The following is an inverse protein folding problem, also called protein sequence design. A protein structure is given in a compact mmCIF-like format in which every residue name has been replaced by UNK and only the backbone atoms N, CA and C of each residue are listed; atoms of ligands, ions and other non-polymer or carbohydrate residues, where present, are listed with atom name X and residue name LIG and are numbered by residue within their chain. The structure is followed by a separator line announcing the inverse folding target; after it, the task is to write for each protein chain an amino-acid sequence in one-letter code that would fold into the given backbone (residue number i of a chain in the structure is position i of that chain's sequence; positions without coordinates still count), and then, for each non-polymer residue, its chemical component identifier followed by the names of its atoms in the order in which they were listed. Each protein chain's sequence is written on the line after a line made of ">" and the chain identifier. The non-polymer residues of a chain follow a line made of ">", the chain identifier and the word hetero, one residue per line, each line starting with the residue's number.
data_IF_080961293722
#
_entry.id   IF_080961293722
#
_cell.length_a   1.000
_cell.length_b   1.000
_cell.length_c   1.000
_cell.angle_alpha   90.00
_cell.angle_beta   90.00
_cell.angle_gamma   90.00
#
_symmetry.space_group_name_H-M   'P 1'
#
loop_
_entity.id
_entity.type
_entity.pdbx_description
1 polymer ?
#
# COMPACT_ATOMS: atom_id res chain seq x y z
N UNK A 1 41.30 23.67 -32.33
CA UNK A 1 41.04 23.60 -30.68
C UNK A 1 39.73 24.03 -30.67
N UNK A 2 38.82 24.83 -30.83
CA UNK A 2 37.76 25.02 -30.67
C UNK A 2 36.59 23.99 -30.66
N UNK A 3 36.65 23.10 -31.66
CA UNK A 3 35.73 22.03 -31.98
C UNK A 3 36.16 20.92 -30.52
N UNK A 4 37.29 20.87 -30.10
CA UNK A 4 37.70 19.76 -28.93
C UNK A 4 36.88 20.66 -28.14
N UNK A 5 36.61 21.69 -27.48
CA UNK A 5 35.82 22.28 -26.29
C UNK A 5 34.47 22.53 -26.83
N UNK A 6 34.08 23.00 -27.80
CA UNK A 6 33.08 23.13 -28.20
C UNK A 6 32.46 23.15 -30.05
N UNK A 7 32.50 21.84 -29.85
CA UNK A 7 31.51 21.56 -31.73
C UNK A 7 30.75 22.41 -31.75
N UNK A 8 30.65 22.97 -33.16
CA UNK A 8 29.63 23.61 -33.44
C UNK A 8 29.43 25.35 -33.12
N UNK A 9 29.85 25.48 -31.84
CA UNK A 9 29.79 27.21 -31.65
C UNK A 9 30.26 28.04 -32.94
N UNK A 10 31.20 28.00 -33.72
CA UNK A 10 31.44 28.80 -34.24
C UNK A 10 31.64 27.97 -36.05
N UNK A 11 31.10 27.67 -36.55
CA UNK A 11 30.77 26.86 -37.77
C UNK A 11 30.33 25.67 -37.75
N UNK A 12 29.89 24.71 -38.82
CA UNK A 12 29.90 23.41 -39.20
C UNK A 12 30.36 22.44 -37.93
N UNK A 13 29.54 21.49 -37.51
CA UNK A 13 30.23 21.11 -36.61
C UNK A 13 30.47 19.71 -37.16
N UNK A 14 32.00 19.21 -36.88
CA UNK A 14 32.68 18.13 -37.70
C UNK A 14 32.18 17.24 -37.15
N UNK A 15 31.94 16.45 -37.93
CA UNK A 15 31.10 14.80 -38.37
C UNK A 15 32.29 13.60 -38.33
N UNK A 16 32.32 12.63 -37.81
CA UNK A 16 32.96 11.37 -37.89
C UNK A 16 32.78 10.88 -38.77
N UNK A 17 33.44 9.77 -39.19
CA UNK A 17 33.37 8.84 -40.40
C UNK A 17 31.69 7.94 -39.95
N UNK A 18 31.11 7.87 -39.30
CA UNK A 18 29.50 7.42 -39.20
C UNK A 18 28.80 8.64 -39.50
N UNK A 19 29.01 9.84 -40.18
CA UNK A 19 28.25 11.51 -40.52
C UNK A 19 27.95 12.15 -38.87
N UNK A 20 27.92 11.46 -38.06
CA UNK A 20 27.46 12.05 -36.57
C UNK A 20 28.49 13.52 -36.32
N UNK A 21 28.14 13.86 -35.91
CA UNK A 21 28.68 15.38 -34.94
C UNK A 21 29.91 14.61 -33.62
N UNK A 22 31.10 14.65 -33.50
CA UNK A 22 31.95 14.35 -32.55
C UNK A 22 31.43 15.24 -31.33
N UNK A 23 31.43 14.47 -30.35
CA UNK A 23 30.78 15.10 -29.36
C UNK A 23 32.40 15.78 -28.51
N UNK A 24 32.13 17.05 -27.59
CA UNK A 24 32.91 18.05 -27.63
C UNK A 24 33.23 17.55 -25.80
N UNK A 25 34.46 18.33 -25.34
CA UNK A 25 34.28 18.18 -23.82
C UNK A 25 32.76 19.37 -23.43
N UNK A 26 32.23 20.51 -23.38
CA UNK A 26 31.30 20.69 -23.40
C UNK A 26 29.69 20.19 -23.34
N UNK A 27 30.11 19.24 -24.37
CA UNK A 27 28.65 18.44 -24.50
C UNK A 27 28.50 17.17 -23.93
N UNK A 28 30.16 16.30 -23.38
CA UNK A 28 30.35 15.99 -22.55
C UNK A 28 29.57 16.03 -20.91
N UNK A 29 29.62 17.38 -20.73
CA UNK A 29 29.06 17.84 -19.53
C UNK A 29 27.69 18.42 -19.58
N UNK A 30 27.36 18.84 -20.61
CA UNK A 30 26.19 19.79 -21.08
C UNK A 30 24.90 18.61 -21.03
N UNK A 31 23.64 18.96 -20.91
CA UNK A 31 22.61 18.24 -21.75
C UNK A 31 22.14 17.08 -21.05
N UNK A 32 20.96 16.46 -21.47
CA UNK A 32 19.98 15.20 -20.89
C UNK A 32 21.04 14.11 -20.43
N UNK A 33 22.34 13.91 -21.22
CA UNK A 33 23.34 13.19 -21.49
C UNK A 33 24.86 13.06 -21.58
N UNK A 34 24.85 14.13 -20.58
CA UNK A 34 25.82 15.34 -19.49
C UNK A 34 26.40 14.67 -18.35
N UNK A 35 27.50 14.82 -18.33
CA UNK A 35 27.50 14.20 -16.75
C UNK A 35 27.15 14.44 -15.58
N UNK A 36 26.73 15.77 -15.83
CA UNK A 36 26.10 16.07 -14.45
C UNK A 36 24.52 15.55 -14.09
N UNK A 37 24.01 15.51 -15.69
CA UNK A 37 21.98 14.99 -15.26
C UNK A 37 22.23 13.03 -15.71
N UNK A 38 22.77 12.85 -16.10
CA UNK A 38 23.10 11.39 -16.21
C UNK A 38 23.77 10.52 -15.63
N UNK A 39 24.84 10.83 -15.32
CA UNK A 39 25.67 10.52 -14.23
C UNK A 39 25.81 10.82 -12.67
N UNK A 40 25.98 12.20 -12.61
CA UNK A 40 25.94 12.89 -11.02
C UNK A 40 25.03 12.47 -10.42
N UNK A 41 22.94 13.10 -11.16
CA UNK A 41 21.71 13.20 -10.27
C UNK A 41 21.50 11.65 -10.62
N UNK A 42 21.32 10.83 -12.02
CA UNK A 42 21.78 9.28 -12.14
C UNK A 42 22.34 8.73 -11.66
N UNK A 43 22.22 7.96 -10.54
CA UNK A 43 23.39 6.39 -10.50
C UNK A 43 22.16 5.03 -10.46
N UNK A 44 22.96 4.61 -11.39
CA UNK A 44 22.90 2.99 -10.97
C UNK A 44 23.04 2.39 -9.78
N UNK A 45 22.56 1.85 -8.88
CA UNK A 45 22.60 1.10 -7.55
C UNK A 45 22.88 -0.28 -7.47
N UNK A 46 23.39 -1.10 -6.55
CA UNK A 46 23.40 -2.23 -6.34
C UNK A 46 22.33 -2.43 -5.31
N UNK A 47 21.95 -3.54 -4.89
CA UNK A 47 20.78 -3.88 -3.94
C UNK A 47 19.45 -3.56 -4.42
N UNK A 48 19.49 -3.57 -5.85
CA UNK A 48 17.73 -2.98 -6.51
C UNK A 48 17.68 -4.52 -6.92
N UNK A 49 16.38 -4.18 -7.29
CA UNK A 49 15.66 -5.05 -8.10
C UNK A 49 14.08 -4.54 -9.03
N UNK A 50 13.72 -5.31 -9.91
CA UNK A 50 12.80 -4.65 -10.28
C UNK A 50 11.77 -6.24 -10.87
N UNK A 51 9.86 -6.18 -10.78
CA UNK A 51 8.86 -7.02 -10.86
C UNK A 51 8.41 -6.17 -11.50
N UNK A 52 6.93 -6.79 -11.90
CA UNK A 52 5.55 -6.68 -12.00
C UNK A 52 5.17 -6.94 -11.04
N UNK A 53 3.86 -6.11 -10.52
CA UNK A 53 3.50 -6.14 -9.55
C UNK A 53 1.98 -6.89 -9.90
N UNK A 54 1.30 -7.56 -8.97
CA UNK A 54 0.23 -8.02 -8.50
C UNK A 54 -0.56 -7.51 -7.46
N UNK A 55 -1.90 -7.57 -7.57
CA UNK A 55 -2.18 -6.96 -5.83
C UNK A 55 -2.35 -8.01 -4.82
N UNK A 56 -2.22 -7.58 -3.67
CA UNK A 56 -2.06 -8.46 -2.74
C UNK A 56 -3.04 -7.95 -1.74
N UNK A 57 -4.63 -8.27 -1.96
CA UNK A 57 -5.35 -7.71 -0.82
C UNK A 57 -5.48 -7.98 0.76
N UNK A 58 -4.73 -9.09 1.03
CA UNK A 58 -4.50 -10.11 2.57
C UNK A 58 -3.00 -9.37 3.10
N UNK A 59 -2.98 -8.61 2.45
CA UNK A 59 -1.78 -7.38 3.08
C UNK A 59 -1.99 -6.33 3.78
N UNK A 60 -1.62 -6.25 5.15
CA UNK A 60 -1.52 -5.08 5.79
C UNK A 60 -1.18 -3.75 4.94
N UNK A 61 -1.54 -2.34 5.62
CA UNK A 61 -0.85 -1.33 4.87
C UNK A 61 0.22 -1.37 4.74
N UNK A 62 1.11 -1.63 5.56
CA UNK A 62 2.65 -1.40 6.07
C UNK A 62 3.33 -2.50 5.21
N UNK A 63 3.20 -4.17 5.06
CA UNK A 63 3.12 -5.16 4.14
C UNK A 63 3.34 -5.05 2.63
N UNK A 64 5.15 -5.80 2.34
CA UNK A 64 4.83 -6.01 0.97
C UNK A 64 5.25 -7.27 0.54
N UNK A 65 4.30 -7.82 -0.28
CA UNK A 65 5.09 -9.26 -1.04
C UNK A 65 6.28 -9.00 -1.55
N UNK A 66 7.57 -9.74 -1.10
CA UNK A 66 8.27 -10.19 -2.03
C UNK A 66 9.00 -11.67 -2.87
N UNK A 67 8.76 -11.68 -3.76
CA UNK A 67 9.57 -13.00 -4.18
C UNK A 67 11.03 -13.59 -3.54
N UNK A 68 10.62 -14.71 -3.55
CA UNK A 68 11.51 -15.72 -2.36
C UNK A 68 13.10 -15.70 -3.40
N UNK A 69 12.90 -15.50 -4.51
CA UNK A 69 14.13 -15.44 -5.45
C UNK A 69 15.07 -14.19 -5.62
N UNK A 70 14.08 -13.02 -5.72
CA UNK A 70 14.70 -11.74 -5.85
C UNK A 70 15.12 -10.94 -4.02
N UNK A 71 14.20 -11.79 -2.93
CA UNK A 71 14.84 -11.39 -1.71
C UNK A 71 16.10 -12.11 -1.55
N UNK A 72 16.11 -13.60 -1.98
CA UNK A 72 17.73 -14.35 -1.65
C UNK A 72 18.59 -13.10 -2.61
N UNK A 73 18.63 -12.84 -3.78
CA UNK A 73 19.97 -11.86 -4.56
C UNK A 73 19.92 -10.83 -3.46
N UNK A 74 18.77 -10.00 -3.41
CA UNK A 74 19.12 -8.59 -2.43
C UNK A 74 19.94 -8.80 -1.34
N UNK A 75 20.07 -9.86 -0.73
CA UNK A 75 19.85 -9.83 0.69
C UNK A 75 21.08 -10.65 0.84
N UNK A 76 21.83 -11.22 -0.07
CA UNK A 76 23.14 -12.06 -0.19
C UNK A 76 24.14 -12.16 0.75
N UNK A 77 24.59 -10.75 0.96
CA UNK A 77 25.62 -10.37 2.25
C UNK A 77 25.00 -10.51 3.22
N UNK A 78 24.05 -10.36 3.82
CA UNK A 78 23.48 -10.87 4.75
C UNK A 78 23.35 -12.63 5.56
N UNK A 79 22.89 -12.79 4.69
CA UNK A 79 22.63 -14.21 4.68
C UNK A 79 24.00 -14.98 4.63
N UNK A 80 24.73 -14.45 4.19
CA UNK A 80 26.21 -15.07 4.58
C UNK A 80 26.97 -14.83 5.96
N UNK A 81 26.52 -13.45 6.20
CA UNK A 81 27.23 -13.25 7.57
C UNK A 81 26.25 -14.35 9.07
N UNK A 82 24.69 -14.19 8.72
CA UNK A 82 24.09 -15.21 9.45
C UNK A 82 24.36 -16.66 8.94
N UNK A 83 24.71 -17.45 8.29
CA UNK A 83 24.76 -18.58 7.63
C UNK A 83 26.73 -19.23 8.91
N UNK A 84 27.34 -18.02 8.83
CA UNK A 84 28.58 -18.41 9.42
C UNK A 84 28.63 -18.00 10.98
N UNK A 85 27.75 -16.90 11.50
CA UNK A 85 27.39 -17.03 12.69
C UNK A 85 26.45 -18.06 13.34
N UNK A 86 25.60 -18.95 12.33
CA UNK A 86 25.24 -19.98 13.08
C UNK A 86 26.24 -21.00 13.04
N UNK A 87 27.38 -21.20 12.32
CA UNK A 87 28.31 -22.22 12.31
C UNK A 87 27.85 -23.06 11.13
N UNK A 88 27.01 -22.67 10.32
CA UNK A 88 26.49 -23.90 8.95
C UNK A 88 27.75 -23.71 8.03
N UNK A 89 28.42 -22.74 7.85
CA UNK A 89 29.26 -22.41 7.05
C UNK A 89 30.53 -22.28 7.88
N UNK A 90 31.71 -22.57 7.22
CA UNK A 90 33.05 -22.21 8.06
C UNK A 90 34.00 -20.99 7.43
N UNK A 91 33.25 -21.11 6.09
CA UNK A 91 33.92 -19.72 4.98
C UNK A 91 32.98 -18.90 3.81
N UNK A 92 33.12 -18.21 3.47
CA UNK A 92 32.07 -17.16 2.36
C UNK A 92 32.35 -17.81 1.21
N UNK A 93 32.53 -18.79 0.55
CA UNK A 93 32.91 -19.92 -0.73
C UNK A 93 31.79 -21.09 0.13
N UNK A 94 31.71 -21.50 1.02
CA UNK A 94 30.95 -22.39 1.31
C UNK A 94 29.62 -21.81 1.50
N UNK A 95 29.16 -20.87 1.92
CA UNK A 95 27.86 -20.39 2.30
C UNK A 95 27.31 -19.84 1.02
N UNK A 96 28.66 -19.55 -0.29
CA UNK A 96 28.15 -18.85 -1.57
C UNK A 96 27.23 -20.56 -1.86
N UNK A 97 28.01 -21.36 -2.26
CA UNK A 97 27.41 -22.77 -2.52
C UNK A 97 26.57 -23.15 -2.31
N UNK A 98 25.90 -22.62 -0.48
CA UNK A 98 24.94 -23.58 -0.08
C UNK A 98 23.60 -22.70 -0.28
N UNK A 99 23.88 -21.34 -0.28
CA UNK A 99 23.03 -20.18 -1.03
C UNK A 99 22.64 -20.83 -2.57
N UNK A 100 23.67 -20.90 -3.48
CA UNK A 100 23.37 -21.47 -4.70
C UNK A 100 22.97 -23.03 -5.15
N UNK A 101 22.82 -23.60 -4.24
CA UNK A 101 22.14 -24.99 -3.97
C UNK A 101 20.71 -24.92 -3.30
N UNK A 102 19.96 -23.43 -3.03
CA UNK A 102 19.05 -23.25 -2.39
C UNK A 102 18.40 -24.28 -1.20
N UNK A 103 19.33 -24.41 -0.67
CA UNK A 103 19.16 -25.24 0.65
C UNK A 103 18.26 -24.75 1.52
N UNK A 104 17.53 -25.83 2.71
CA UNK A 104 16.82 -25.20 3.45
C UNK A 104 16.63 -24.39 4.02
N UNK A 105 17.95 -24.64 4.83
CA UNK A 105 18.51 -24.02 6.22
C UNK A 105 18.74 -22.43 5.64
N UNK A 106 18.77 -22.35 4.28
CA UNK A 106 18.70 -20.88 3.70
C UNK A 106 17.66 -19.95 3.66
N UNK A 107 16.43 -20.41 3.59
CA UNK A 107 15.18 -20.04 3.70
C UNK A 107 14.93 -19.50 5.27
N UNK A 108 15.01 -20.38 5.84
CA UNK A 108 15.66 -20.13 7.68
C UNK A 108 15.84 -18.93 7.79
N UNK A 109 17.08 -19.12 7.76
CA UNK A 109 17.86 -17.45 7.55
C UNK A 109 17.73 -16.26 6.80
N UNK A 110 16.88 -16.82 5.30
CA UNK A 110 16.21 -15.38 5.09
C UNK A 110 15.26 -14.58 5.68
N UNK A 111 14.34 -15.54 6.18
CA UNK A 111 12.90 -15.18 6.74
C UNK A 111 13.30 -14.29 7.86
N UNK A 112 14.49 -14.88 8.88
CA UNK A 112 15.15 -14.13 9.92
C UNK A 112 15.93 -13.02 9.54
N UNK A 113 16.95 -12.51 8.30
CA UNK A 113 17.05 -11.89 8.03
C UNK A 113 16.50 -10.57 7.34
N UNK A 114 15.22 -10.99 6.87
CA UNK A 114 13.97 -9.98 6.67
C UNK A 114 13.36 -9.67 7.52
N UNK A 115 13.08 -10.16 8.79
CA UNK A 115 12.25 -9.35 9.82
C UNK A 115 12.73 -8.30 9.94
N UNK A 116 11.79 -6.98 10.31
CA UNK A 116 11.93 -5.94 10.85
C UNK A 116 13.14 -5.00 9.99
N UNK A 117 13.51 -5.97 8.38
CA UNK A 117 14.30 -5.28 7.31
C UNK A 117 13.40 -4.12 6.43
N UNK A 118 13.23 -2.67 6.31
CA UNK A 118 12.11 -2.24 5.46
C UNK A 118 12.78 -2.49 3.95
N UNK A 119 12.12 -2.73 3.41
CA UNK A 119 12.37 -2.22 1.67
C UNK A 119 11.52 -0.91 1.08
N UNK A 120 12.55 -0.43 0.03
CA UNK A 120 11.51 0.51 -0.15
C UNK A 120 11.27 0.29 -1.70
N UNK A 121 10.11 0.49 -2.39
CA UNK A 121 9.38 0.48 -3.84
C UNK A 121 9.24 1.87 -4.26
N UNK A 122 9.70 1.58 -5.65
CA UNK A 122 9.26 3.06 -6.27
C UNK A 122 8.57 2.42 -8.13
N UNK A 123 7.83 3.14 -8.10
CA UNK A 123 7.35 3.07 -9.63
C UNK A 123 7.91 4.58 -10.44
N UNK A 124 8.13 4.14 -11.86
CA UNK A 124 8.39 5.43 -12.48
C UNK A 124 7.37 5.39 -13.47
N UNK A 125 6.70 7.02 -13.89
CA UNK A 125 7.69 7.67 -13.44
C UNK A 125 7.66 8.83 -11.80
N UNK A 126 8.58 8.75 -11.14
CA UNK A 126 7.88 9.48 -9.81
C UNK A 126 7.76 10.94 -9.43
N UNK A 127 6.12 11.38 -9.37
CA UNK A 127 5.98 12.63 -9.40
C UNK A 127 6.06 13.85 -8.45
N UNK A 128 5.58 12.70 -7.71
CA UNK A 128 5.81 13.18 -6.25
C UNK A 128 6.29 12.37 -4.84
N UNK A 129 6.51 12.70 -3.78
CA UNK A 129 7.27 12.09 -2.61
C UNK A 129 6.63 10.42 -2.07
N UNK A 130 5.30 10.40 -2.71
CA UNK A 130 4.54 9.29 -2.25
C UNK A 130 4.48 8.42 -3.04
N UNK A 131 5.24 8.34 -4.49
CA UNK A 131 5.74 7.13 -5.10
C UNK A 131 6.92 6.59 -4.74
N UNK A 132 7.20 6.66 -3.27
CA UNK A 132 8.55 6.08 -2.76
C UNK A 132 8.19 5.97 -1.71
N UNK A 133 8.18 4.24 -1.16
CA UNK A 133 8.22 4.21 0.06
C UNK A 133 8.04 3.21 0.75
N UNK A 134 8.23 3.35 2.21
CA UNK A 134 9.29 1.43 2.86
C UNK A 134 8.30 1.03 3.23
N UNK A 135 8.09 -0.55 3.58
CA UNK A 135 7.52 -1.67 3.58
C UNK A 135 8.46 -2.45 4.00
N UNK A 136 7.47 -3.26 4.96
CA UNK A 136 7.64 -4.87 5.93
C UNK A 136 7.67 -5.47 4.44
N UNK A 137 8.95 -6.61 3.80
CA UNK A 137 8.84 -7.49 3.29
C UNK A 137 8.50 -8.71 3.81
N UNK A 138 7.32 -9.07 2.94
CA UNK A 138 6.58 -10.72 3.09
C UNK A 138 7.17 -11.79 2.24
N UNK A 139 7.66 -13.05 2.78
CA UNK A 139 8.07 -13.58 1.44
C UNK A 139 7.34 -14.32 0.82
N UNK A 140 7.00 -14.70 -0.45
CA UNK A 140 5.50 -15.22 -1.23
C UNK A 140 6.57 -15.96 -2.23
N UNK A 141 5.79 -16.61 -3.19
CA UNK A 141 6.09 -17.81 -4.06
C UNK A 141 5.86 -17.02 -5.22
N UNK A 142 6.48 -17.53 -6.38
CA UNK A 142 6.35 -16.63 -7.64
C UNK A 142 7.70 -15.89 -8.01
N UNK A 143 7.49 -14.69 -8.82
CA UNK A 143 8.23 -13.64 -9.25
C UNK A 143 7.93 -12.81 -9.77
N UNK A 144 6.10 -12.06 -9.20
CA UNK A 144 5.71 -10.45 -9.06
C UNK A 144 5.57 -10.19 -7.72
N UNK A 145 5.71 -8.80 -7.25
CA UNK A 145 5.52 -8.05 -6.22
C UNK A 145 3.91 -8.06 -5.80
N UNK A 146 3.82 -8.65 -4.53
CA UNK A 146 2.27 -8.10 -3.81
C UNK A 146 2.22 -6.69 -3.57
N UNK A 147 1.25 -5.75 -3.81
CA UNK A 147 1.55 -4.62 -3.31
C UNK A 147 -0.19 -4.28 -2.75
N UNK A 148 -0.11 -3.73 -1.23
CA UNK A 148 -1.82 -3.66 -1.05
C UNK A 148 -1.90 -2.47 -1.91
N UNK A 149 -3.67 -2.74 -2.07
CA UNK A 149 -4.51 -2.21 -3.21
C UNK A 149 -5.05 -0.53 -3.12
N UNK A 150 -4.76 -0.06 -1.29
CA UNK A 150 -4.82 1.23 -1.06
C UNK A 150 -3.92 1.98 -1.15
N UNK A 151 -2.85 1.82 -1.20
CA UNK A 151 -1.26 2.56 -1.87
C UNK A 151 -0.92 2.58 -3.47
N UNK A 152 -1.99 2.04 -4.35
CA UNK A 152 -2.09 2.14 -5.76
C UNK A 152 -2.31 3.56 -6.16
N UNK A 153 -3.01 4.53 -5.50
CA UNK A 153 -3.10 5.47 -5.78
C UNK A 153 -2.22 6.88 -5.48
N UNK A 154 -1.29 6.17 -4.56
CA UNK A 154 -0.25 7.18 -4.12
C UNK A 154 0.86 6.81 -5.04
N UNK A 155 1.22 5.73 -6.06
CA UNK A 155 2.10 4.74 -6.53
C UNK A 155 1.64 5.47 -8.25
N UNK A 156 0.25 6.11 -8.19
CA UNK A 156 -0.52 6.17 -9.52
C UNK A 156 -0.53 4.57 -10.42
N UNK A 157 -0.26 3.20 -10.18
CA UNK A 157 -0.59 2.31 -10.33
C UNK A 157 -1.59 1.31 -10.41
N UNK A 158 -1.61 0.50 -11.60
CA UNK A 158 -2.42 -0.39 -12.07
C UNK A 158 -1.50 -1.46 -11.93
N UNK A 159 -2.72 -2.74 -12.01
CA UNK A 159 -2.19 -4.57 -12.22
C UNK A 159 -2.40 -4.96 -13.42
N UNK A 160 -1.82 -4.15 -14.77
CA UNK A 160 -2.09 -4.58 -16.34
C UNK A 160 -0.83 -4.45 -16.82
N UNK A 161 0.47 -4.44 -15.53
CA UNK A 161 1.73 -4.98 -16.46
C UNK A 161 2.95 -4.16 -15.80
N UNK A 162 2.49 -2.78 -15.10
CA UNK A 162 2.93 -2.21 -14.26
C UNK A 162 4.54 -3.13 -13.34
N UNK A 163 5.41 -2.52 -13.20
CA UNK A 163 6.38 -2.71 -12.96
C UNK A 163 7.04 -1.39 -11.74
N UNK A 164 7.45 -2.34 -10.40
CA UNK A 164 8.20 -1.37 -9.54
C UNK A 164 9.66 -1.52 -9.30
N UNK A 165 10.51 -1.10 -9.04
CA UNK A 165 11.48 -1.19 -8.27
C UNK A 165 11.57 -1.27 -6.75
N UNK A 166 12.54 -2.27 -6.40
CA UNK A 166 12.58 -2.38 -5.01
C UNK A 166 14.11 -1.85 -4.74
N UNK A 167 14.49 -1.90 -3.39
CA UNK A 167 15.78 -1.23 -3.31
C UNK A 167 15.69 -0.91 -1.28
N UNK A 168 16.87 -1.84 -1.33
CA UNK A 168 17.27 -2.35 0.29
C UNK A 168 18.10 -1.37 0.91
N UNK A 169 17.91 -0.51 2.25
CA UNK A 169 18.33 0.02 2.67
C UNK A 169 19.53 -0.23 3.36
N UNK A 170 20.66 -0.29 3.52
CA UNK A 170 22.12 -1.20 4.18
C UNK A 170 22.51 -0.42 5.83
N UNK A 171 22.59 0.92 5.75
CA UNK A 171 23.08 1.58 6.72
C UNK A 171 21.60 1.71 7.86
N UNK A 172 22.16 1.42 9.09
CA UNK A 172 20.93 1.31 10.24
C UNK A 172 20.25 2.59 10.18
N UNK A 173 20.97 3.16 10.10
CA UNK A 173 20.72 5.11 9.57
C UNK A 173 19.66 4.96 8.47
N UNK A 174 19.48 4.59 7.27
CA UNK A 174 18.91 4.23 6.23
C UNK A 174 17.69 3.65 6.70
N UNK A 175 17.89 2.02 7.54
CA UNK A 175 16.56 1.78 7.98
C UNK A 175 15.59 2.03 8.94
N UNK A 176 16.34 3.00 9.83
CA UNK A 176 15.77 3.71 10.58
C UNK A 176 14.83 4.58 10.31
N UNK A 177 15.72 5.60 9.26
CA UNK A 177 14.54 6.81 8.24
C UNK A 177 13.85 6.38 7.13
N UNK A 178 14.16 4.96 6.90
CA UNK A 178 12.72 4.80 6.36
C UNK A 178 11.59 4.25 7.11
N UNK A 179 11.66 3.43 8.23
CA UNK A 179 10.74 2.92 9.28
C UNK A 179 10.07 4.15 9.89
N UNK A 180 10.49 5.32 10.48
CA UNK A 180 10.32 6.39 10.99
C UNK A 180 9.52 7.34 9.90
N UNK A 181 10.10 7.60 8.55
CA UNK A 181 9.71 8.75 7.61
C UNK A 181 9.12 8.08 6.74
N UNK A 182 9.55 6.87 5.97
CA UNK A 182 9.09 6.74 4.47
C UNK A 182 7.91 5.55 4.96
N UNK A 183 7.91 4.78 5.86
CA UNK A 183 6.63 4.05 6.12
C UNK A 183 5.53 4.21 5.66
N UNK A 184 4.69 3.26 4.69
CA UNK A 184 3.22 3.80 4.01
C UNK A 184 2.49 3.90 5.23
N UNK A 185 2.53 3.72 6.49
CA UNK A 185 1.63 4.09 7.50
C UNK A 185 1.82 5.78 7.64
N UNK A 186 2.66 5.84 7.85
CA UNK A 186 3.02 7.32 8.01
C UNK A 186 2.62 8.52 7.11
N UNK A 187 2.60 7.86 6.01
CA UNK A 187 1.80 8.74 4.50
C UNK A 187 0.17 8.27 4.15
N UNK A 188 -0.72 8.95 5.34
CA UNK A 188 -1.93 8.78 4.77
C UNK A 188 -2.47 9.86 4.21
N UNK A 189 -2.23 10.93 4.39
CA UNK A 189 -2.26 12.54 4.01
C UNK A 189 -1.70 12.80 2.80
N UNK A 190 -2.40 13.27 1.64
CA UNK A 190 -1.53 13.79 0.74
C UNK A 190 -1.01 15.24 1.12
N UNK A 191 0.37 15.71 1.05
CA UNK A 191 1.19 16.69 0.76
C UNK A 191 0.30 17.78 0.11
N UNK A 192 0.28 18.00 -0.66
CA UNK A 192 -0.35 19.01 -1.00
C UNK A 192 -1.52 19.45 -0.64
N UNK A 193 -2.58 19.23 -0.01
CA UNK A 193 -4.12 19.09 0.29
C UNK A 193 -4.43 18.95 1.34
N UNK A 194 -3.78 18.00 2.56
CA UNK A 194 -4.10 17.81 3.51
C UNK A 194 -5.56 16.72 3.68
N UNK A 195 -5.80 16.25 2.87
CA UNK A 195 -6.87 14.87 2.70
C UNK A 195 -6.41 13.56 2.59
N UNK A 196 -7.06 12.49 2.87
CA UNK A 196 -6.69 11.32 2.77
C UNK A 196 -6.51 10.95 1.36
N UNK A 197 -5.09 10.24 1.25
CA UNK A 197 -4.30 9.47 -0.19
C UNK A 197 -5.15 7.82 0.08
N UNK A 198 -5.28 7.50 1.56
CA UNK A 198 -5.29 5.49 1.31
C UNK A 198 -6.90 5.54 1.36
N UNK A 199 -7.37 6.39 0.23
CA UNK A 199 -9.56 5.79 0.41
C UNK A 199 -9.69 4.88 -0.69
N UNK A 200 -10.48 4.11 -0.43
CA UNK A 200 -10.45 3.01 -1.05
C UNK A 200 -11.36 3.69 -2.10
N UNK A 201 -11.10 2.69 -3.46
CA UNK A 201 -11.47 2.96 -4.96
C UNK A 201 -12.23 1.84 -5.23
N UNK A 202 -12.77 2.08 -6.40
CA UNK A 202 -13.54 1.10 -7.06
C UNK A 202 -14.32 0.04 -6.49
N UNK A 203 -14.48 -1.42 -6.65
CA UNK A 203 -14.77 -2.14 -6.11
C UNK A 203 -14.92 -2.00 -4.83
N UNK A 204 -13.84 -1.89 -4.36
CA UNK A 204 -13.77 -1.41 -2.59
C UNK A 204 -15.42 -0.35 -2.19
N UNK A 205 -15.08 0.26 -2.72
CA UNK A 205 -16.33 2.26 -2.91
C UNK A 205 -17.66 1.07 -3.08
N UNK A 206 -17.38 -0.05 -4.43
CA UNK A 206 -18.86 -0.33 -4.59
C UNK A 206 -19.52 -1.18 -3.58
N UNK A 207 -18.98 -2.31 -2.91
CA UNK A 207 -19.01 -3.09 -1.90
C UNK A 207 -19.57 -2.01 -0.52
N UNK A 208 -19.17 -1.14 -0.50
CA UNK A 208 -19.42 -0.20 0.99
C UNK A 208 -20.47 0.53 0.50
N UNK A 209 -21.17 0.63 -0.69
CA UNK A 209 -21.79 1.70 -1.27
C UNK A 209 -23.27 0.73 -1.11
N UNK A 210 -22.69 -0.48 -1.76
CA UNK A 210 -24.08 -1.36 -1.82
C UNK A 210 -24.60 -1.66 0.21
N UNK A 211 -23.27 -2.27 1.08
CA UNK A 211 -23.60 -2.15 2.06
C UNK A 211 -24.41 -0.88 3.04
N UNK A 212 -24.42 0.29 2.60
CA UNK A 212 -25.06 1.71 2.51
C UNK A 212 -26.13 1.92 2.23
N UNK A 213 -27.16 1.07 1.43
CA UNK A 213 -28.03 1.33 1.08
C UNK A 213 -29.45 0.98 2.27
N UNK A 214 -30.43 1.33 1.76
CA UNK A 214 -31.74 1.65 2.72
C UNK A 214 -33.04 1.42 1.48
N UNK A 215 -33.48 0.53 2.29
CA UNK A 215 -34.73 0.38 1.67
C UNK A 215 -35.80 0.54 2.57
N UNK A 216 -37.35 0.81 2.09
CA UNK A 216 -38.05 0.92 3.36
C UNK A 216 -38.96 -0.44 3.07
N UNK A 217 -38.83 -1.29 2.12
CA UNK A 217 -39.72 -2.16 1.62
C UNK A 217 -39.28 -3.33 1.46
N UNK A 218 -38.28 -3.44 2.45
CA UNK A 218 -37.49 -5.00 2.69
C UNK A 218 -38.12 -5.74 3.47
N UNK A 219 -37.44 -6.90 3.37
CA UNK A 219 -37.82 -8.07 4.66
C UNK A 219 -37.60 -7.29 6.03
N UNK A 220 -38.10 -7.50 7.24
CA UNK A 220 -37.99 -7.67 8.32
C UNK A 220 -37.93 -6.19 8.28
N UNK A 221 -38.06 -5.21 7.48
CA UNK A 221 -38.41 -3.51 8.06
C UNK A 221 -39.17 -3.10 9.34
N UNK A 222 -38.69 -2.47 9.88
CA UNK A 222 -38.81 -2.03 11.39
C UNK A 222 -38.17 -2.93 12.66
N UNK A 223 -38.32 -4.09 12.42
CA UNK A 223 -37.74 -4.53 13.74
C UNK A 223 -36.35 -3.86 13.99
N UNK A 224 -36.42 -4.53 15.55
CA UNK A 224 -35.68 -3.88 16.37
C UNK A 224 -34.68 -4.95 17.26
N UNK A 225 -33.49 -4.26 17.18
CA UNK A 225 -32.24 -5.02 17.25
C UNK A 225 -31.28 -4.96 18.47
N UNK A 226 -30.75 -5.36 19.45
CA UNK A 226 -30.07 -5.35 20.78
C UNK A 226 -28.78 -4.87 20.28
N UNK A 227 -28.02 -5.82 19.25
CA UNK A 227 -26.59 -5.99 19.47
C UNK A 227 -26.51 -6.40 18.16
N UNK A 228 -25.13 -6.32 17.26
CA UNK A 228 -24.55 -6.91 16.10
C UNK A 228 -24.92 -8.14 15.60
N UNK A 229 -24.61 -8.95 16.73
CA UNK A 229 -24.61 -10.76 16.88
C UNK A 229 -26.15 -10.82 16.27
N UNK A 230 -26.90 -10.52 17.00
CA UNK A 230 -28.39 -10.84 16.52
C UNK A 230 -28.47 -9.83 15.40
N UNK A 231 -27.94 -9.24 14.95
CA UNK A 231 -28.42 -8.68 12.95
C UNK A 231 -27.67 -9.79 12.42
N UNK A 232 -26.45 -10.15 12.64
CA UNK A 232 -25.82 -11.43 12.26
C UNK A 232 -26.36 -12.91 11.88
N UNK A 233 -27.05 -12.89 12.98
CA UNK A 233 -28.20 -13.93 13.18
C UNK A 233 -29.14 -14.14 12.39
N UNK A 234 -29.64 -12.90 12.58
CA UNK A 234 -31.21 -12.76 11.73
C UNK A 234 -30.59 -12.56 10.08
N UNK A 235 -29.69 -12.23 10.06
CA UNK A 235 -29.18 -11.99 8.37
C UNK A 235 -29.25 -13.46 7.75
N UNK A 236 -28.14 -14.14 8.66
CA UNK A 236 -28.18 -16.00 8.24
C UNK A 236 -29.17 -16.35 8.13
N UNK A 237 -30.00 -16.14 8.94
CA UNK A 237 -31.62 -16.54 9.09
C UNK A 237 -32.23 -16.15 8.12
N UNK A 238 -32.17 -15.60 7.18
CA UNK A 238 -32.89 -14.24 6.19
C UNK A 238 -34.31 -14.39 6.57
N UNK A 239 -34.08 -13.60 7.88
CA UNK A 239 -34.95 -12.65 8.61
C UNK A 239 -34.78 -11.01 8.23
N UNK A 240 -34.04 -10.95 7.89
CA UNK A 240 -33.80 -9.59 7.08
C UNK A 240 -32.77 -9.56 6.34
N UNK A 241 -32.72 -8.26 5.21
CA UNK A 241 -31.61 -7.71 4.19
C UNK A 241 -30.96 -7.24 4.69
N UNK A 242 -30.01 -7.01 4.01
CA UNK A 242 -28.64 -6.14 4.15
C UNK A 242 -29.01 -4.19 4.16
N UNK A 243 -30.34 -4.25 3.42
CA UNK A 243 -30.62 -3.13 3.10
C UNK A 243 -32.00 -2.48 3.67
N UNK A 244 -32.37 -3.45 4.93
CA UNK A 244 -34.08 -3.47 5.71
C UNK A 244 -33.54 -2.79 6.68
N UNK A 245 -34.47 -1.21 6.90
CA UNK A 245 -34.75 -0.55 7.87
C UNK A 245 -35.14 -1.16 9.35
N UNK A 246 -34.09 -0.83 10.45
CA UNK A 246 -33.81 -1.28 11.19
C UNK A 246 -33.84 -0.59 12.22
N UNK A 247 -34.13 -0.74 13.69
CA UNK A 247 -33.94 -0.20 14.68
C UNK A 247 -33.08 -0.48 15.68
N UNK A 248 -31.66 0.00 15.57
CA UNK A 248 -30.35 -0.92 16.30
C UNK A 248 -30.24 -0.29 17.78
N UNK A 249 -30.19 -0.80 19.00
CA UNK A 249 -29.13 -0.17 19.69
C UNK A 249 -27.71 0.05 19.72
N UNK A 250 -26.97 1.22 19.60
CA UNK A 250 -26.02 1.05 19.45
C UNK A 250 -25.21 1.89 20.77
N UNK A 251 -23.53 1.44 21.19
CA UNK A 251 -23.07 1.78 21.98
C UNK A 251 -21.87 2.98 21.85
N UNK A 252 -21.94 4.20 22.26
CA UNK A 252 -20.96 5.58 21.91
C UNK A 252 -20.47 5.92 23.25
N UNK A 253 -19.46 6.54 22.87
CA UNK A 253 -18.76 7.39 23.90
C UNK A 253 -19.46 8.51 24.07
N UNK A 254 -19.90 9.12 25.16
CA UNK A 254 -20.15 10.53 25.66
C UNK A 254 -19.13 11.37 25.61
N UNK A 255 -19.16 12.50 25.85
CA UNK A 255 -17.59 13.44 25.51
C UNK A 255 -17.07 13.80 26.51
N UNK A 256 -17.59 13.20 27.80
CA UNK A 256 -17.33 12.40 28.88
C UNK A 256 -16.17 11.18 29.11
N UNK A 257 -16.07 10.52 27.52
CA UNK A 257 -15.44 9.30 28.03
C UNK A 257 -16.42 8.19 28.52
N UNK A 258 -17.70 8.03 28.91
CA UNK A 258 -18.61 6.87 29.06
C UNK A 258 -19.44 6.51 28.26
N UNK A 259 -19.24 5.48 28.34
CA UNK A 259 -20.49 4.31 27.42
C UNK A 259 -21.84 4.50 27.29
N UNK A 260 -22.15 5.33 26.73
CA UNK A 260 -24.14 5.83 26.55
C UNK A 260 -24.34 4.55 25.65
N UNK A 261 -25.71 4.53 25.71
CA UNK A 261 -26.24 3.59 24.58
C UNK A 261 -27.99 4.43 23.96
N UNK A 262 -27.78 4.60 22.89
CA UNK A 262 -28.80 5.09 22.30
C UNK A 262 -29.33 4.36 21.13
N UNK A 263 -30.68 4.56 20.62
CA UNK A 263 -31.53 3.69 19.71
C UNK A 263 -31.94 4.62 18.26
N UNK A 264 -30.99 3.85 17.27
CA UNK A 264 -30.80 4.76 16.01
C UNK A 264 -32.07 3.94 15.02
N UNK A 265 -32.56 4.88 14.24
CA UNK A 265 -33.18 3.94 12.56
C UNK A 265 -31.53 3.88 11.78
N UNK A 266 -31.34 2.31 11.24
CA UNK A 266 -30.39 2.65 10.45
C UNK A 266 -30.69 0.98 9.77
N UNK A 267 -29.58 0.52 9.16
CA UNK A 267 -29.96 -0.44 8.21
C UNK A 267 -28.70 -1.46 8.56
N UNK A 268 -29.23 -2.94 8.53
CA UNK A 268 -27.52 -4.31 8.74
C UNK A 268 -26.92 -3.50 8.20
N UNK A 269 -26.45 -3.49 7.43
CA UNK A 269 -25.24 -2.88 6.38
C UNK A 269 -24.64 -1.83 6.66
N UNK A 270 -25.00 -0.91 7.28
CA UNK A 270 -24.64 0.08 7.91
C UNK A 270 -24.21 -0.16 9.56
N UNK A 271 -25.06 -0.97 10.38
CA UNK A 271 -24.01 -1.72 11.56
C UNK A 271 -23.30 -2.83 11.25
N UNK A 272 -22.86 -3.14 10.60
CA UNK A 272 -21.68 -4.00 10.40
C UNK A 272 -20.51 -3.07 10.12
N UNK A 273 -20.62 -1.90 9.55
CA UNK A 273 -19.60 -0.53 9.33
C UNK A 273 -19.57 0.27 10.60
N UNK A 274 -20.30 0.41 11.54
CA UNK A 274 -20.19 0.78 12.35
C UNK A 274 -19.39 0.11 13.45
N UNK A 275 -19.45 -1.42 12.97
CA UNK A 275 -18.52 -2.38 14.50
C UNK A 275 -17.14 -1.99 13.67
N UNK A 276 -16.59 -1.83 12.65
CA UNK A 276 -15.38 -0.99 12.54
C UNK A 276 -14.91 0.37 12.72
N UNK A 277 -15.59 0.96 13.30
CA UNK A 277 -15.46 2.34 13.90
C UNK A 277 -15.04 2.40 15.28
N UNK A 278 -13.78 3.38 15.29
CA UNK A 278 -12.86 3.56 16.54
C UNK A 278 -13.77 3.84 17.53
N UNK A 279 -13.81 3.18 18.80
CA UNK A 279 -14.74 3.92 19.78
C UNK A 279 -14.27 5.33 20.36
N UNK A 280 -14.75 6.27 19.85
CA UNK A 280 -14.06 7.74 20.15
C UNK A 280 -15.29 8.38 20.60
N UNK A 281 -15.22 9.69 21.28
CA UNK A 281 -16.94 10.62 21.83
C UNK A 281 -17.24 11.02 19.99
N UNK A 282 -15.98 11.55 19.54
CA UNK A 282 -16.55 12.86 18.00
C UNK A 282 -17.01 11.57 16.82
N UNK A 283 -16.80 10.37 16.91
CA UNK A 283 -17.13 8.93 16.16
C UNK A 283 -18.07 8.81 16.40
N UNK A 284 -19.09 8.89 15.61
CA UNK A 284 -21.14 8.46 15.72
C UNK A 284 -20.83 7.82 14.82
N UNK A 285 -22.37 7.11 14.89
CA UNK A 285 -23.56 6.48 13.95
C UNK A 285 -23.45 7.44 12.83
N UNK A 286 -23.59 8.65 12.79
CA UNK A 286 -23.82 10.14 11.72
C UNK A 286 -22.91 10.18 11.00
N UNK A 287 -21.84 9.66 10.50
CA UNK A 287 -20.87 9.39 10.48
C UNK A 287 -20.94 8.32 8.92
N UNK A 288 -21.85 7.50 9.13
CA UNK A 288 -22.24 6.37 8.22
C UNK A 288 -23.70 6.05 8.18
N UNK A 289 -24.42 7.08 8.85
CA UNK A 289 -25.94 6.78 8.67
C UNK A 289 -26.47 7.22 7.70
N UNK A 290 -25.92 7.17 6.25
CA UNK A 290 -26.10 7.67 4.90
C UNK A 290 -25.23 6.84 4.26
N UNK A 291 -25.97 7.55 3.16
CA UNK A 291 -25.02 6.76 1.42
C UNK A 291 -23.75 7.28 1.23
N UNK A 292 -23.16 5.94 1.67
CA UNK A 292 -21.35 6.06 1.97
C UNK A 292 -20.83 5.56 -0.03
N UNK A 293 -21.09 7.43 -0.19
CA UNK A 293 -20.24 7.43 -1.58
C UNK A 293 -18.57 7.85 -1.30
N UNK A 294 -17.98 7.22 -2.47
CA UNK A 294 -16.71 7.57 -2.43
C UNK A 294 -15.96 8.77 -1.60
N UNK A 295 -16.67 9.91 -2.02
CA UNK A 295 -16.60 11.54 -0.32
C UNK A 295 -17.03 11.15 0.40
N UNK A 296 -17.82 10.56 0.59
CA UNK A 296 -18.26 10.12 2.14
C UNK A 296 -17.40 9.32 2.40
N UNK A 297 -16.91 8.32 1.84
CA UNK A 297 -15.51 7.57 2.71
C UNK A 297 -14.72 8.10 2.98
N UNK A 298 -14.04 9.06 2.10
CA UNK A 298 -12.96 9.96 1.96
C UNK A 298 -13.08 10.63 3.55
N UNK A 299 -14.52 11.68 3.71
CA UNK A 299 -14.51 12.24 5.01
C UNK A 299 -14.42 11.37 6.05
N UNK A 300 -15.36 9.86 6.31
CA UNK A 300 -14.97 9.23 7.51
C UNK A 300 -13.70 8.89 7.67
N UNK A 301 -12.51 9.05 6.71
CA UNK A 301 -11.16 8.78 7.15
C UNK A 301 -10.49 9.98 7.91
N UNK A 302 -10.96 11.03 7.03
CA UNK A 302 -10.21 12.20 7.55
C UNK A 302 -10.92 12.76 8.96
N UNK A 303 -12.41 12.20 9.51
CA UNK A 303 -12.69 12.41 10.79
C UNK A 303 -12.29 11.07 11.75
N UNK A 304 -11.88 10.07 11.39
CA UNK A 304 -10.87 8.76 11.97
C UNK A 304 -9.93 9.76 12.14
N UNK A 305 -9.09 10.32 11.11
CA UNK A 305 -7.86 10.97 11.86
C UNK A 305 -7.19 11.92 12.51
N UNK A 306 -7.97 12.62 12.05
CA UNK A 306 -7.93 14.07 12.82
C UNK A 306 -8.48 13.70 14.66
N UNK A 307 -9.40 12.30 14.49
CA UNK A 307 -9.90 12.26 15.64
C UNK A 307 -9.37 11.28 17.18
N UNK A 308 -8.98 10.26 16.42
CA UNK A 308 -8.05 9.17 16.81
C UNK A 308 -7.14 8.96 16.49
N UNK A 309 -6.15 9.64 15.24
CA UNK A 309 -4.77 9.60 15.04
C UNK A 309 -4.29 8.62 14.18
N UNK A 310 -3.19 8.90 13.71
CA UNK A 310 -2.10 7.48 12.48
C UNK A 310 -2.92 6.03 12.46
N UNK A 311 -2.35 5.54 13.80
CA UNK A 311 -2.39 3.83 14.01
C UNK A 311 -4.24 3.48 13.95
N UNK A 312 -5.14 4.01 14.70
CA UNK A 312 -6.23 3.99 14.38
C UNK A 312 -7.02 4.05 13.15
N UNK A 313 -6.56 4.80 12.40
CA UNK A 313 -7.35 4.75 10.83
C UNK A 313 -6.46 4.20 10.07
N UNK A 314 -5.05 3.37 10.07
CA UNK A 314 -4.48 2.63 9.75
C UNK A 314 -5.44 1.20 9.88
N UNK A 315 -5.90 0.77 11.12
CA UNK A 315 -6.59 -0.43 11.19
C UNK A 315 -7.53 -0.27 10.68
N UNK A 316 -8.97 1.00 10.50
CA UNK A 316 -9.93 1.28 10.03
C UNK A 316 -9.60 1.30 8.58
N UNK A 317 -8.73 1.44 8.33
CA UNK A 317 -8.18 1.49 6.10
C UNK A 317 -8.63 -0.14 5.97
N UNK A 318 -7.32 -0.57 6.53
CA UNK A 318 -7.27 -2.44 6.31
C UNK A 318 -8.56 -3.24 6.41
N UNK A 319 -9.44 -3.15 7.41
CA UNK A 319 -10.84 -3.31 7.60
C UNK A 319 -11.87 -3.49 6.74
N UNK A 320 -11.73 -1.76 6.47
CA UNK A 320 -12.90 -1.53 5.57
C UNK A 320 -13.08 -1.85 4.20
N UNK A 321 -11.09 -2.16 3.80
CA UNK A 321 -10.53 -2.58 2.12
C UNK A 321 -11.41 -3.88 2.23
N UNK A 322 -11.15 -4.75 3.37
CA UNK A 322 -11.76 -6.01 3.36
C UNK A 322 -13.23 -6.00 3.41
N UNK A 323 -13.81 -5.88 4.22
CA UNK A 323 -15.40 -5.51 3.87
C UNK A 323 -15.48 -5.06 2.68
N UNK A 324 -15.56 -4.62 2.24
CA UNK A 324 -16.04 -3.54 1.02
C UNK A 324 -15.35 -4.69 -0.25
N UNK A 325 -14.35 -5.71 -0.15
CA UNK A 325 -13.99 -6.38 -1.14
C UNK A 325 -15.43 -7.69 -0.85
N UNK A 326 -15.39 -7.94 0.10
CA UNK A 326 -16.18 -8.99 0.11
C UNK A 326 -17.46 -9.14 -0.02
N UNK A 327 -18.29 -7.86 0.45
CA UNK A 327 -19.27 -7.11 -0.28
C UNK A 327 -19.80 -6.98 -1.35
N UNK A 328 -18.66 -6.55 -2.02
CA UNK A 328 -18.65 -6.24 -3.67
C UNK A 328 -18.88 -7.64 -4.63
N UNK A 329 -18.06 -8.55 -3.58
CA UNK A 329 -18.13 -10.04 -4.08
C UNK A 329 -19.31 -10.69 -4.01
N UNK A 330 -19.98 -10.71 -2.54
CA UNK A 330 -21.07 -10.94 -2.46
C UNK A 330 -22.42 -10.33 -3.28
N UNK A 331 -22.28 -9.27 -3.37
CA UNK A 331 -23.69 -8.56 -4.35
C UNK A 331 -23.98 -9.00 -5.75
N UNK A 332 -22.85 -9.46 -6.47
CA UNK A 332 -22.96 -10.27 -7.70
C UNK A 332 -23.21 -9.45 -8.54
N UNK A 333 -22.73 -7.99 -8.61
CA UNK A 333 -22.80 -7.08 -9.96
C UNK A 333 -22.03 -7.00 -10.75
N UNK A 334 -23.04 -7.08 -11.65
CA UNK A 334 -23.04 -7.39 -13.29
C UNK A 334 -23.66 -6.28 -14.26
N UNK A 335 -22.91 -5.85 -15.07
CA UNK A 335 -23.17 -5.08 -15.81
C UNK A 335 -23.52 -6.12 -17.54
N UNK A 336 -24.91 -5.31 -17.42
CA UNK A 336 -25.63 -6.04 -18.99
C UNK A 336 -25.25 -5.53 -20.13
N UNK A 337 -24.54 -6.32 -20.88
CA UNK A 337 -24.99 -5.34 -22.32
C UNK A 337 -26.12 -4.59 -22.62
#
# INVERSE_FOLDING_TARGET
>A
VDALFDNGRKGRAILGSNKRPLKSLSEMLKGKQGRFRQNLLGKRVDYSGRSVIVPGPHLLLHQCGIPKKMALELFKPFIYCKLEQYGLSNTIKTSKKLVEKERPEVWDVLEEVIKEHPVLLNRAPTLHRLGFQAFEPLLIEGKAIQLHPLVCTAFNADFDGDQMAVHVPLSLEAQLEARVLMMSTNNILSPSSGKPIIVPTQDMVLGIYYLSLMFEDEIGSNMAFTDIAEIEHALLAKKISLHSKIKCRYQFLNEENKEESSIAETTAGRMIIYELLPKHPKIGLDLINKILTKKQVSNVIDAIYRHCGQTETVKFCDKIMVLGFEHACRAGISFGK
#
